data_IF_260397366280
#
_entry.id   IF_260397366280
#
_cell.length_a   1.000
_cell.length_b   1.000
_cell.length_c   1.000
_cell.angle_alpha   90.00
_cell.angle_beta   90.00
_cell.angle_gamma   90.00
#
_symmetry.space_group_name_H-M   'P 1'
#
loop_
_entity.id
_entity.type
_entity.pdbx_description
1 polymer ?
#
# COMPACT_ATOMS: atom_id res chain seq x y z
N UNK A 1 32.27 -9.73 -39.45
CA UNK A 1 31.81 -8.77 -39.02
C UNK A 1 31.16 -10.20 -37.87
N UNK A 2 31.95 -10.14 -36.64
CA UNK A 2 31.10 -10.79 -35.15
C UNK A 2 30.41 -9.35 -34.87
N UNK A 3 29.07 -10.03 -34.25
CA UNK A 3 28.34 -9.18 -33.47
C UNK A 3 28.34 -9.79 -32.33
N UNK A 4 29.11 -9.56 -31.46
CA UNK A 4 28.72 -10.16 -30.02
C UNK A 4 27.89 -8.83 -29.39
N UNK A 5 26.39 -9.71 -28.92
CA UNK A 5 25.85 -8.89 -27.94
C UNK A 5 25.89 -9.74 -26.50
N UNK A 6 26.56 -8.56 -26.26
CA UNK A 6 27.07 -8.78 -24.46
C UNK A 6 25.69 -7.95 -24.06
N UNK A 7 24.41 -8.82 -23.96
CA UNK A 7 23.43 -7.69 -22.81
C UNK A 7 24.18 -8.32 -21.51
N UNK A 8 24.36 -6.91 -21.43
CA UNK A 8 24.76 -6.82 -19.88
C UNK A 8 23.52 -7.18 -18.74
N UNK A 9 23.74 -8.50 -17.97
CA UNK A 9 22.92 -8.86 -17.12
C UNK A 9 22.96 -7.79 -15.54
N UNK A 10 23.16 -6.38 -15.93
CA UNK A 10 23.24 -5.66 -14.52
C UNK A 10 21.31 -5.24 -14.86
N UNK A 11 20.45 -6.06 -14.12
CA UNK A 11 19.42 -5.49 -13.89
C UNK A 11 18.00 -5.89 -13.32
N UNK A 12 18.57 -7.03 -12.38
CA UNK A 12 17.86 -8.02 -11.79
C UNK A 12 18.60 -8.01 -10.32
N UNK A 13 19.41 -7.61 -9.72
CA UNK A 13 20.05 -7.43 -8.37
C UNK A 13 19.70 -6.37 -8.13
N UNK A 14 18.70 -5.23 -8.28
CA UNK A 14 18.18 -3.44 -7.66
C UNK A 14 16.98 -4.52 -6.55
N UNK A 15 16.14 -4.91 -7.80
CA UNK A 15 14.76 -5.04 -7.68
C UNK A 15 14.50 -5.51 -6.41
N UNK A 16 14.47 -5.70 -4.60
CA UNK A 16 14.83 -6.55 -4.13
C UNK A 16 14.35 -5.75 -3.09
N UNK A 17 14.17 -4.41 -3.09
CA UNK A 17 13.80 -3.47 -1.85
C UNK A 17 12.51 -3.50 -1.60
N UNK A 18 12.03 -3.38 -0.25
CA UNK A 18 10.53 -4.01 0.03
C UNK A 18 9.70 -2.85 -0.33
N UNK A 19 10.42 -1.60 -0.93
CA UNK A 19 9.72 -0.71 -1.29
C UNK A 19 9.23 -0.75 -2.90
N UNK A 20 10.41 -1.14 -3.72
CA UNK A 20 10.07 -1.38 -5.15
C UNK A 20 9.65 -2.52 -5.14
N UNK A 21 9.02 -3.54 -4.05
CA UNK A 21 8.17 -4.43 -4.68
C UNK A 21 6.55 -4.10 -3.97
N UNK A 22 6.30 -3.16 -3.09
CA UNK A 22 5.22 -2.32 -2.83
C UNK A 22 4.75 -1.33 -4.17
N UNK A 23 5.72 -0.73 -4.12
CA UNK A 23 5.44 -0.04 -5.75
C UNK A 23 4.86 -0.96 -6.70
N UNK A 24 5.75 -1.80 -7.19
CA UNK A 24 5.45 -2.79 -8.64
C UNK A 24 3.93 -3.48 -8.02
N UNK A 25 3.25 -3.97 -7.01
CA UNK A 25 2.20 -4.61 -6.33
C UNK A 25 1.13 -3.09 -6.94
N UNK A 26 1.16 -2.55 -6.37
CA UNK A 26 0.31 -1.28 -6.56
C UNK A 26 -0.14 -0.85 -7.59
N UNK A 27 0.75 -0.60 -8.85
CA UNK A 27 0.83 0.02 -10.44
C UNK A 27 0.12 -1.50 -10.80
N UNK A 28 0.61 -2.97 -10.57
CA UNK A 28 -0.49 -3.73 -11.13
C UNK A 28 -1.86 -3.78 -10.48
N UNK A 29 -2.20 -3.39 -9.43
CA UNK A 29 -3.63 -3.44 -8.57
C UNK A 29 -4.20 -2.53 -9.10
N UNK A 30 -3.35 -1.25 -9.71
CA UNK A 30 -3.96 -0.44 -10.41
C UNK A 30 -4.56 -0.75 -11.64
N UNK A 31 -3.35 -0.96 -12.57
CA UNK A 31 -4.12 -1.26 -14.06
C UNK A 31 -5.27 -2.39 -14.07
N UNK A 32 -5.19 -3.33 -13.03
CA UNK A 32 -6.18 -4.53 -12.81
C UNK A 32 -7.40 -3.90 -12.49
N UNK A 33 -7.70 -2.99 -11.78
CA UNK A 33 -8.91 -2.10 -11.42
C UNK A 33 -9.20 -1.20 -12.54
N UNK A 34 -8.59 -0.33 -13.35
CA UNK A 34 -8.65 0.38 -14.38
C UNK A 34 -9.14 -0.65 -15.58
N UNK A 35 -8.70 -1.73 -15.99
CA UNK A 35 -9.25 -2.76 -16.83
C UNK A 35 -10.58 -2.97 -16.20
N UNK A 36 -10.90 -3.49 -15.19
CA UNK A 36 -11.88 -3.94 -14.10
C UNK A 36 -12.62 -3.49 -13.40
N UNK A 37 -13.25 -2.43 -13.41
CA UNK A 37 -13.62 -1.76 -11.81
C UNK A 37 -14.47 -2.23 -11.07
N UNK A 38 -15.21 -3.77 -11.85
CA UNK A 38 -15.91 -4.70 -11.09
C UNK A 38 -15.10 -5.76 -10.05
N UNK A 39 -13.36 -6.00 -10.37
CA UNK A 39 -12.69 -6.51 -10.07
C UNK A 39 -12.60 -6.24 -8.27
N UNK A 40 -12.84 -7.21 -7.57
CA UNK A 40 -11.96 -6.99 -6.27
C UNK A 40 -11.18 -8.14 -5.47
N UNK A 41 -10.69 -7.90 -4.70
CA UNK A 41 -9.31 -8.11 -4.13
C UNK A 41 -9.17 -8.64 -2.79
N UNK A 42 -9.80 -9.73 -2.49
CA UNK A 42 -10.38 -10.22 -0.96
C UNK A 42 -9.56 -10.41 -0.75
N UNK A 43 -8.21 -11.46 -0.93
CA UNK A 43 -6.87 -11.36 -0.27
C UNK A 43 -6.61 -10.60 -0.24
N UNK A 44 -6.57 -9.45 -0.62
CA UNK A 44 -5.46 -7.99 -0.38
C UNK A 44 -5.65 -7.29 0.72
N UNK A 45 -7.33 -7.38 0.62
CA UNK A 45 -8.58 -6.94 2.13
C UNK A 45 -7.79 -7.58 2.87
N UNK A 46 -7.92 -8.57 2.97
CA UNK A 46 -7.71 -9.96 4.37
C UNK A 46 -6.31 -9.65 5.02
N UNK A 47 -5.40 -9.32 4.58
CA UNK A 47 -3.79 -8.85 4.27
C UNK A 47 -4.25 -7.07 5.30
N UNK A 48 -4.84 -6.48 4.72
CA UNK A 48 -4.58 -5.02 5.19
C UNK A 48 -5.63 -4.88 6.38
N UNK A 49 -6.86 -5.52 6.27
CA UNK A 49 -7.52 -5.36 7.68
C UNK A 49 -7.53 -6.26 8.71
N UNK A 50 -6.09 -6.71 9.28
CA UNK A 50 -5.60 -7.12 10.09
C UNK A 50 -5.44 -6.30 11.25
N UNK A 51 -6.04 -6.68 12.21
CA UNK A 51 -5.93 -6.02 13.55
C UNK A 51 -4.29 -5.48 13.84
N UNK A 52 -3.03 -6.10 13.70
CA UNK A 52 -1.79 -5.32 13.71
C UNK A 52 -1.58 -4.61 12.78
N UNK A 53 -1.49 -4.62 11.36
CA UNK A 53 -1.53 -3.73 10.31
C UNK A 53 -2.35 -2.52 10.72
N UNK A 54 -3.62 -2.05 11.33
CA UNK A 54 -4.83 -1.46 11.44
C UNK A 54 -3.88 -0.82 12.84
N UNK A 55 -3.45 -1.17 13.46
CA UNK A 55 -3.35 -0.83 14.70
C UNK A 55 -2.04 0.40 14.69
N UNK A 56 -0.95 -0.21 14.03
CA UNK A 56 0.13 0.44 13.59
C UNK A 56 -0.09 1.38 12.64
N UNK A 57 -1.23 1.44 11.43
CA UNK A 57 -1.11 2.55 10.73
C UNK A 57 -2.14 3.78 11.84
N UNK A 58 -3.02 3.61 12.54
CA UNK A 58 -3.34 4.06 13.54
C UNK A 58 -2.53 5.13 14.34
N UNK A 59 -1.18 4.03 14.82
CA UNK A 59 -0.18 4.98 15.85
C UNK A 59 0.49 5.74 14.95
N UNK A 60 0.65 5.27 13.14
CA UNK A 60 1.15 6.36 12.29
C UNK A 60 0.65 7.76 12.40
N UNK A 61 -0.84 7.50 12.10
CA UNK A 61 -1.81 8.59 11.84
C UNK A 61 -2.11 9.67 13.13
N UNK A 62 -1.89 8.88 14.46
CA UNK A 62 -1.99 9.63 15.43
C UNK A 62 -0.48 10.37 15.84
N UNK A 63 0.54 10.51 15.25
CA UNK A 63 1.97 10.71 15.42
C UNK A 63 2.09 11.75 14.37
N UNK A 64 1.43 11.61 13.63
CA UNK A 64 1.22 12.99 12.35
C UNK A 64 0.68 14.54 12.64
N UNK A 65 -0.57 14.13 13.77
CA UNK A 65 -1.31 15.02 14.13
C UNK A 65 -2.18 16.11 13.25
N UNK A 66 -2.32 15.14 12.06
CA UNK A 66 -3.05 15.61 11.13
C UNK A 66 -4.17 16.23 11.40
N UNK A 67 -4.77 17.74 10.59
CA UNK A 67 -6.25 17.92 10.75
C UNK A 67 -7.09 16.96 9.72
N UNK A 68 -8.54 17.57 10.36
CA UNK A 68 -9.23 16.66 9.92
C UNK A 68 -9.69 16.73 8.01
N UNK A 69 -9.99 15.44 7.32
CA UNK A 69 -9.98 15.20 5.78
C UNK A 69 -11.46 16.45 5.71
N UNK A 70 -11.49 16.04 3.96
CA UNK A 70 -12.89 16.11 3.47
C UNK A 70 -14.24 15.83 4.49
N UNK A 71 -13.88 15.01 4.67
CA UNK A 71 -15.01 14.38 5.67
C UNK A 71 -15.12 14.70 7.00
N UNK A 72 -14.76 15.55 7.15
CA UNK A 72 -14.93 16.34 8.47
C UNK A 72 -14.11 15.46 9.72
N UNK A 73 -13.94 14.50 9.90
CA UNK A 73 -13.39 13.33 10.89
C UNK A 73 -12.45 13.85 11.65
N UNK A 74 -12.31 13.98 12.79
CA UNK A 74 -10.81 14.33 13.48
C UNK A 74 -10.57 13.20 14.34
N UNK A 75 -9.15 12.91 14.59
CA UNK A 75 -8.24 12.26 15.44
C UNK A 75 -9.15 11.74 16.69
N UNK A 76 -9.50 12.90 17.20
CA UNK A 76 -10.34 13.40 18.79
C UNK A 76 -12.04 12.51 18.74
N UNK A 77 -12.29 12.81 17.39
CA UNK A 77 -13.77 11.81 17.06
C UNK A 77 -14.07 10.63 17.13
N UNK A 78 -12.42 9.79 16.50
CA UNK A 78 -12.11 8.59 16.62
C UNK A 78 -11.97 7.81 17.85
N UNK A 79 -11.06 8.60 18.50
CA UNK A 79 -10.51 8.05 19.28
C UNK A 79 -11.79 8.33 20.95
N UNK A 80 -12.82 8.82 20.73
CA UNK A 80 -14.12 9.10 21.48
C UNK A 80 -15.02 7.77 21.21
N UNK A 81 -14.86 7.29 19.77
CA UNK A 81 -15.91 6.48 19.45
C UNK A 81 -15.19 4.94 19.54
N UNK A 82 -14.12 4.79 19.62
CA UNK A 82 -13.26 3.87 20.50
C UNK A 82 -12.45 3.19 19.02
N UNK A 83 -10.97 2.98 19.18
CA UNK A 83 -10.46 2.64 18.47
C UNK A 83 -10.15 1.19 18.39
N UNK A 84 -10.88 0.16 19.25
CA UNK A 84 -10.67 -1.08 19.46
C UNK A 84 -12.37 -1.15 18.57
N UNK A 85 -12.71 -0.65 17.24
CA UNK A 85 -13.55 -0.99 16.45
C UNK A 85 -13.63 -1.01 15.21
N UNK A 86 -11.99 -0.97 15.19
CA UNK A 86 -11.46 -0.36 13.87
C UNK A 86 -10.96 -1.93 13.37
#
# INVERSE_FOLDING_TARGET
>A
MVRELQGTGQGMAEANSPRENVRALQRALYVAAKRNGRRKFPALYDRIARPDVLRRAWEQVRSNKGAAGIDGETLKAIEAQGVSRC
#
